data_IF_033977118756
#
_entry.id   IF_033977118756
#
_cell.length_a   1.000
_cell.length_b   1.000
_cell.length_c   1.000
_cell.angle_alpha   90.00
_cell.angle_beta   90.00
_cell.angle_gamma   90.00
#
_symmetry.space_group_name_H-M   'P 1'
#
loop_
_entity.id
_entity.type
_entity.pdbx_description
1 polymer ?
#
# COMPACT_ATOMS: atom_id res chain seq x y z
N UNK A 1 6.14 6.62 5.54
CA UNK A 1 6.10 5.92 4.15
C UNK A 1 5.72 7.51 3.35
N UNK A 2 6.36 7.42 2.32
CA UNK A 2 6.31 8.33 1.28
C UNK A 2 5.29 8.14 0.02
N UNK A 3 4.11 9.72 -0.04
CA UNK A 3 3.39 10.13 -0.75
C UNK A 3 4.65 9.61 -2.48
N UNK A 4 3.57 8.98 -3.64
CA UNK A 4 4.33 8.99 -4.29
C UNK A 4 3.97 10.19 -5.03
N UNK A 5 4.31 11.02 -5.99
CA UNK A 5 4.66 12.22 -6.92
C UNK A 5 3.55 11.94 -7.66
N UNK A 6 2.35 12.51 -7.63
CA UNK A 6 1.19 12.45 -8.33
C UNK A 6 0.06 11.64 -8.10
N UNK A 7 0.60 10.93 -6.91
CA UNK A 7 -0.74 10.21 -5.78
C UNK A 7 -0.84 10.92 -4.69
N UNK A 8 -2.27 10.45 -4.10
CA UNK A 8 -2.92 10.96 -2.76
C UNK A 8 -3.21 9.98 -2.08
N UNK A 9 -2.68 10.31 -0.45
CA UNK A 9 -2.96 8.81 0.80
C UNK A 9 -3.38 9.92 1.30
N UNK A 10 -5.22 9.00 1.86
CA UNK A 10 -5.85 9.57 2.92
C UNK A 10 -6.28 8.88 3.88
N UNK A 11 -6.73 9.08 4.74
CA UNK A 11 -7.38 8.28 6.00
C UNK A 11 -5.92 7.48 6.73
N UNK A 12 -4.73 8.15 6.58
CA UNK A 12 -3.62 7.22 7.33
C UNK A 12 -4.21 6.67 9.01
N UNK A 13 -3.81 5.37 9.03
CA UNK A 13 -4.21 5.00 10.37
C UNK A 13 -2.94 3.80 10.62
N UNK A 14 -2.08 3.89 11.97
CA UNK A 14 -1.37 2.87 12.09
C UNK A 14 -1.76 2.17 13.66
N UNK A 15 -2.36 1.10 13.79
CA UNK A 15 -2.27 0.40 15.37
C UNK A 15 -1.34 -0.92 15.57
N UNK A 16 -1.14 -0.71 16.51
CA UNK A 16 0.44 -1.92 17.42
C UNK A 16 -0.79 -3.05 17.72
N UNK A 17 -0.40 -4.13 17.00
CA UNK A 17 -1.06 -5.25 16.84
C UNK A 17 -0.94 -6.12 17.84
N UNK A 18 0.28 -5.77 18.53
CA UNK A 18 0.18 -6.60 20.42
C UNK A 18 -0.50 -5.81 21.31
N UNK A 19 -0.85 -4.77 21.20
CA UNK A 19 -1.26 -4.02 22.24
C UNK A 19 -2.94 -3.44 21.74
N UNK A 20 -3.21 -3.62 20.83
CA UNK A 20 -4.31 -2.94 19.79
C UNK A 20 -3.65 -1.25 19.99
N UNK A 21 -3.18 -0.77 20.53
CA UNK A 21 -2.77 0.56 21.02
C UNK A 21 -3.05 0.85 19.19
N UNK A 22 -4.07 2.59 19.35
CA UNK A 22 -3.57 3.18 17.61
C UNK A 22 -2.38 4.05 18.00
N UNK A 23 -2.07 4.31 17.01
CA UNK A 23 -0.65 4.99 16.39
C UNK A 23 -1.04 6.88 16.13
N UNK A 24 -0.64 7.35 16.29
CA UNK A 24 -0.67 8.60 16.14
C UNK A 24 -0.25 8.64 14.61
N UNK A 25 -1.09 9.20 12.88
CA UNK A 25 -0.08 9.40 11.97
C UNK A 25 -0.28 11.00 11.75
N UNK A 26 0.73 11.57 11.07
CA UNK A 26 0.94 13.00 10.86
C UNK A 26 1.66 13.30 9.20
N UNK A 27 0.46 13.97 8.39
CA UNK A 27 1.03 14.28 7.34
C UNK A 27 2.02 15.14 6.77
N UNK A 28 2.91 15.38 6.81
CA UNK A 28 4.15 16.62 6.35
C UNK A 28 4.33 16.65 4.41
N UNK A 29 4.63 17.97 4.41
CA UNK A 29 4.74 18.17 3.01
C UNK A 29 5.99 19.30 2.97
N UNK A 30 6.18 19.33 2.13
CA UNK A 30 7.63 20.41 1.54
C UNK A 30 8.50 20.68 2.71
N UNK A 31 8.86 22.13 3.04
CA UNK A 31 9.23 22.65 4.18
C UNK A 31 9.36 21.93 5.41
N UNK A 32 8.01 21.29 5.68
CA UNK A 32 7.51 20.63 7.34
C UNK A 32 8.00 19.51 7.34
N UNK A 33 8.76 18.43 6.31
CA UNK A 33 9.43 17.72 6.25
C UNK A 33 10.64 17.79 7.08
N UNK A 34 11.58 18.51 5.68
CA UNK A 34 12.45 19.71 6.46
C UNK A 34 12.91 19.75 7.87
N UNK A 35 11.85 20.91 8.29
CA UNK A 35 11.83 21.47 9.77
C UNK A 35 12.00 19.96 10.67
N UNK A 36 10.79 18.91 10.42
CA UNK A 36 10.86 18.15 11.21
C UNK A 36 12.00 17.16 11.46
N UNK A 37 13.15 17.37 10.05
CA UNK A 37 14.94 16.69 10.54
C UNK A 37 14.54 15.04 10.05
N UNK A 38 13.81 15.04 9.08
CA UNK A 38 13.30 13.40 8.46
C UNK A 38 14.28 13.73 7.29
N UNK A 39 15.27 12.38 7.47
CA UNK A 39 16.24 12.08 6.43
C UNK A 39 15.81 10.79 5.58
N UNK A 40 14.74 10.26 4.55
CA UNK A 40 14.73 9.32 4.41
C UNK A 40 15.12 9.03 2.78
N UNK A 41 15.94 8.30 2.24
CA UNK A 41 16.42 7.62 1.03
C UNK A 41 15.62 7.69 -0.03
N UNK A 42 14.32 7.22 0.58
CA UNK A 42 13.07 7.34 -0.57
C UNK A 42 12.49 8.56 -0.84
N UNK A 43 12.40 9.47 0.15
CA UNK A 43 11.99 10.96 -0.31
C UNK A 43 13.58 11.88 -1.29
N UNK A 44 14.39 11.08 -1.35
CA UNK A 44 15.74 11.60 -2.02
C UNK A 44 15.55 13.71 -2.05
N UNK A 45 15.59 14.43 -2.32
CA UNK A 45 15.37 15.48 -2.64
C UNK A 45 14.60 15.86 -1.82
N UNK A 46 13.66 16.93 -1.37
CA UNK A 46 12.62 17.23 -0.72
C UNK A 46 12.23 18.19 -1.68
N UNK A 47 11.06 18.24 -2.28
CA UNK A 47 10.34 19.68 -3.17
C UNK A 47 9.52 20.13 -2.16
N UNK A 48 8.71 21.36 -2.60
CA UNK A 48 7.61 21.57 -1.92
C UNK A 48 6.16 20.36 -2.53
N UNK A 49 6.51 19.84 -3.31
CA UNK A 49 5.44 18.41 -3.52
C UNK A 49 5.66 17.17 -2.85
N UNK A 50 7.01 17.59 -2.18
CA UNK A 50 7.53 16.08 -1.23
C UNK A 50 5.99 15.69 -0.26
N UNK A 51 5.51 14.62 -0.22
CA UNK A 51 4.73 14.57 0.97
C UNK A 51 5.12 12.68 1.50
N UNK A 52 4.57 12.64 3.03
CA UNK A 52 4.93 11.94 3.86
C UNK A 52 3.65 11.76 5.03
N UNK A 53 3.82 10.68 5.44
CA UNK A 53 2.85 10.03 6.35
C UNK A 53 3.84 9.48 7.65
N UNK A 54 4.07 10.04 9.20
CA UNK A 54 4.60 9.61 9.35
C UNK A 54 3.90 9.04 10.84
N UNK A 55 4.24 7.78 11.35
CA UNK A 55 3.32 7.09 12.76
C UNK A 55 4.94 7.10 13.88
N UNK A 56 4.14 7.89 14.65
CA UNK A 56 5.13 8.23 15.94
C UNK A 56 4.81 6.82 17.24
N UNK A 57 5.39 5.81 17.50
CA UNK A 57 5.88 5.27 18.38
C UNK A 57 6.66 5.17 19.57
N UNK A 58 6.68 5.03 20.29
CA UNK A 58 7.71 4.38 21.58
C UNK A 58 8.74 3.83 20.99
N UNK A 59 10.14 4.39 21.94
CA UNK A 59 11.41 3.88 20.96
C UNK A 59 11.68 2.49 21.62
N UNK A 60 12.15 1.30 21.07
CA UNK A 60 12.50 0.19 20.99
C UNK A 60 13.39 0.30 21.64
N UNK A 61 13.49 -0.78 22.69
CA UNK A 61 14.95 -1.45 23.55
C UNK A 61 15.51 -2.34 22.53
N UNK A 62 16.85 -2.07 23.11
CA UNK A 62 17.33 -3.82 21.85
C UNK A 62 16.93 -5.23 22.37
N UNK A 63 16.39 -5.95 21.57
CA UNK A 63 16.18 -7.25 21.32
C UNK A 63 14.28 -7.10 21.32
N UNK A 64 13.54 -5.95 21.45
CA UNK A 64 12.23 -5.64 21.59
C UNK A 64 11.66 -5.61 19.92
N UNK A 65 10.50 -5.87 19.74
CA UNK A 65 9.97 -5.78 18.44
C UNK A 65 8.76 -5.15 18.29
N UNK A 66 8.14 -4.72 17.23
CA UNK A 66 6.58 -4.02 17.47
C UNK A 66 5.94 -4.40 15.92
N UNK A 67 4.97 -5.18 15.95
CA UNK A 67 4.07 -5.07 14.84
C UNK A 67 3.18 -4.56 14.13
N UNK A 68 3.11 -3.51 13.31
CA UNK A 68 2.40 -2.46 13.05
C UNK A 68 1.76 -2.94 11.92
N UNK A 69 -0.03 -2.30 12.03
CA UNK A 69 -0.68 -2.57 10.81
C UNK A 69 -0.95 -1.71 10.08
N UNK A 70 -1.03 -0.62 9.61
CA UNK A 70 -0.80 0.70 8.78
C UNK A 70 -1.79 0.81 7.51
N UNK A 71 -3.12 1.58 7.11
CA UNK A 71 -3.65 1.25 6.49
C UNK A 71 -3.94 2.71 6.17
N UNK A 72 -3.91 2.79 4.63
CA UNK A 72 -3.93 4.12 3.75
C UNK A 72 -4.95 4.11 2.75
N UNK A 73 -6.00 4.93 2.45
CA UNK A 73 -6.27 4.94 0.94
C UNK A 73 -5.82 5.39 -0.01
N UNK A 74 -5.36 5.25 -1.03
CA UNK A 74 -4.45 5.64 -1.89
C UNK A 74 -4.90 5.80 -3.52
N UNK A 75 -4.89 6.96 -4.06
CA UNK A 75 -5.32 7.40 -4.91
C UNK A 75 -4.38 7.42 -6.00
N UNK A 76 -4.07 6.51 -7.03
CA UNK A 76 -3.08 6.73 -8.21
C UNK A 76 -3.40 6.30 -9.33
N UNK A 77 -4.00 7.06 -10.26
CA UNK A 77 -4.16 7.08 -11.65
C UNK A 77 -3.21 6.26 -12.67
N UNK A 78 -2.04 6.20 -12.14
CA UNK A 78 -0.69 5.42 -12.89
C UNK A 78 -1.05 4.08 -12.79
N UNK A 79 -1.35 3.77 -11.56
CA UNK A 79 -1.34 1.99 -10.65
C UNK A 79 -2.46 1.53 -10.79
N UNK A 80 -3.78 2.22 -10.78
CA UNK A 80 -4.89 1.43 -10.74
C UNK A 80 -5.67 2.93 -11.98
N UNK A 81 -6.47 1.86 -12.92
CA UNK A 81 -7.48 2.66 -13.72
C UNK A 81 -8.54 1.63 -14.74
N UNK A 82 -9.75 2.64 -14.77
CA UNK A 82 -10.44 1.58 -16.26
C UNK A 82 -9.80 1.33 -17.42
N UNK A 83 -9.77 0.69 -17.61
CA UNK A 83 -9.52 0.84 -19.60
C UNK A 83 -10.72 0.17 -20.53
N UNK A 84 -11.72 0.61 -20.70
CA UNK A 84 -12.91 0.06 -21.27
C UNK A 84 -13.57 0.09 -20.27
N UNK A 85 -14.11 -1.02 -20.25
CA UNK A 85 -14.95 -2.27 -19.24
C UNK A 85 -13.87 -3.26 -18.27
N UNK A 86 -12.48 -2.70 -18.49
CA UNK A 86 -11.47 -3.70 -17.99
C UNK A 86 -10.79 -2.93 -16.74
N UNK A 87 -10.87 -3.17 -15.28
CA UNK A 87 -10.03 -2.66 -13.95
C UNK A 87 -8.55 -3.18 -14.45
N UNK A 88 -7.37 -2.26 -14.18
CA UNK A 88 -6.05 -2.59 -14.89
C UNK A 88 -5.49 -2.38 -13.35
N UNK A 89 -4.78 -3.09 -12.51
CA UNK A 89 -3.93 -2.41 -11.19
C UNK A 89 -2.07 -3.26 -11.77
N UNK A 90 -1.71 -2.09 -11.99
CA UNK A 90 -0.32 -2.79 -11.94
C UNK A 90 0.92 -1.60 -10.83
N UNK A 91 1.35 -2.70 -10.14
CA UNK A 91 2.05 -1.94 -8.80
C UNK A 91 3.32 -3.00 -8.94
N UNK A 92 4.48 -2.68 -7.90
CA UNK A 92 5.69 -3.29 -7.62
C UNK A 92 5.37 -3.52 -5.81
N UNK A 93 5.87 -4.72 -5.83
CA UNK A 93 5.66 -5.36 -4.55
C UNK A 93 6.90 -5.82 -3.69
N UNK A 94 7.71 -4.83 -2.86
CA UNK A 94 8.86 -5.21 -2.31
C UNK A 94 8.77 -6.79 -0.93
N UNK A 95 7.21 -6.55 -0.37
CA UNK A 95 7.21 -7.56 0.71
C UNK A 95 7.32 -9.00 -0.25
N UNK A 96 7.68 -10.13 1.02
CA UNK A 96 7.45 -11.64 1.12
C UNK A 96 6.21 -11.82 0.34
N UNK A 97 5.01 -11.68 1.02
CA UNK A 97 4.07 -11.74 0.76
C UNK A 97 2.90 -10.89 1.06
N UNK A 98 1.99 -10.96 -0.39
CA UNK A 98 1.35 -10.30 -0.74
C UNK A 98 -0.12 -10.59 -0.64
N UNK A 99 -1.07 -9.71 -0.58
CA UNK A 99 -2.79 -9.89 -0.95
C UNK A 99 -2.97 -8.81 -1.77
N UNK A 100 -3.80 -8.81 -2.95
CA UNK A 100 -5.02 -7.74 -3.21
C UNK A 100 -6.24 -8.73 -3.21
N UNK A 101 -7.00 -7.44 -2.83
CA UNK A 101 -8.41 -8.07 -2.77
C UNK A 101 -9.14 -7.04 -3.81
N UNK A 102 -9.95 -7.63 -4.72
CA UNK A 102 -10.58 -6.98 -5.83
C UNK A 102 -12.12 -6.48 -5.29
N UNK A 103 -12.40 -5.18 -5.80
CA UNK A 103 -13.35 -4.32 -5.31
C UNK A 103 -15.32 -5.25 -6.15
N UNK A 104 -15.96 -5.47 -4.72
CA UNK A 104 -17.05 -6.19 -4.95
C UNK A 104 -17.65 -6.60 -6.47
N UNK A 105 -18.04 -7.62 -7.03
CA UNK A 105 -18.54 -7.89 -8.11
C UNK A 105 -17.47 -7.75 -8.91
N UNK A 106 -16.19 -7.57 -9.10
CA UNK A 106 -14.81 -7.84 -9.73
C UNK A 106 -14.41 -9.35 -10.20
N UNK A 107 -14.02 -9.80 -10.93
CA UNK A 107 -13.84 -11.50 -11.48
C UNK A 107 -12.12 -10.83 -12.16
N UNK A 108 -11.24 -12.09 -12.04
CA UNK A 108 -10.32 -11.43 -12.04
C UNK A 108 -10.41 -12.54 -13.73
N UNK A 109 -9.23 -11.63 -14.53
CA UNK A 109 -9.28 -12.29 -16.05
C UNK A 109 -8.11 -12.15 -16.58
N UNK A 110 -7.19 -11.66 -15.96
CA UNK A 110 -5.67 -11.77 -15.94
C UNK A 110 -4.47 -11.63 -14.83
N UNK A 111 -3.58 -11.92 -15.05
CA UNK A 111 -2.50 -12.11 -13.68
C UNK A 111 -0.99 -12.41 -14.44
N UNK A 112 -0.21 -11.30 -14.12
CA UNK A 112 1.22 -11.40 -14.90
C UNK A 112 2.03 -12.78 -13.83
N UNK A 113 1.43 -12.53 -12.34
CA UNK A 113 1.93 -13.08 -11.61
C UNK A 113 1.15 -14.24 -10.90
N UNK A 114 2.32 -15.56 -10.63
CA UNK A 114 1.12 -16.59 -10.19
C UNK A 114 0.22 -16.17 -8.88
N UNK A 115 -0.43 -16.66 -8.79
CA UNK A 115 -1.52 -15.90 -7.49
C UNK A 115 -2.24 -17.40 -7.13
N UNK A 116 -2.53 -17.15 -5.63
CA UNK A 116 -3.54 -18.11 -5.66
C UNK A 116 -5.05 -17.43 -4.91
N UNK A 117 -6.29 -18.08 -5.97
CA UNK A 117 -7.24 -17.21 -6.02
C UNK A 117 -8.21 -18.22 -4.78
N UNK A 118 -8.82 -16.87 -4.09
CA UNK A 118 -9.65 -17.33 -3.10
C UNK A 118 -10.95 -16.30 -3.23
N UNK A 119 -11.98 -16.19 -1.83
CA UNK A 119 -13.00 -15.16 -1.89
C UNK A 119 -12.64 -14.97 0.08
N UNK A 120 -13.33 -14.11 -0.26
CA UNK A 120 -13.24 -13.19 1.11
C UNK A 120 -14.78 -13.11 1.69
N UNK A 121 -14.75 -13.13 3.45
CA UNK A 121 -16.57 -13.68 3.79
C UNK A 121 -17.51 -12.66 3.23
N UNK A 122 -16.87 -11.75 2.50
CA UNK A 122 -18.05 -10.55 1.62
C UNK A 122 -18.36 -10.78 0.13
N UNK A 123 -16.94 -12.39 0.07
CA UNK A 123 -17.74 -12.57 -1.73
C UNK A 123 -16.19 -11.90 -2.70
N UNK A 124 -15.68 -10.66 -2.05
CA UNK A 124 -14.84 -10.69 -3.02
C UNK A 124 -13.97 -11.38 -3.12
N UNK A 125 -13.09 -11.06 -4.79
CA UNK A 125 -11.86 -12.00 -4.93
C UNK A 125 -10.82 -11.43 -4.16
N UNK A 126 -9.91 -12.73 -3.63
CA UNK A 126 -8.76 -12.11 -3.00
C UNK A 126 -7.53 -12.91 -4.27
N UNK A 127 -6.85 -12.05 -4.23
CA UNK A 127 -5.01 -12.43 -5.00
C UNK A 127 -4.68 -13.40 -4.06
N UNK A 128 -3.80 -13.77 -3.46
CA UNK A 128 -2.62 -14.31 -2.33
C UNK A 128 -1.10 -14.45 -3.42
N UNK A 129 -0.51 -13.77 -3.65
CA UNK A 129 1.32 -14.10 -4.03
C UNK A 129 2.08 -13.75 -3.03
N UNK A 130 3.62 -14.47 -3.86
CA UNK A 130 4.87 -14.22 -3.09
C UNK A 130 5.65 -13.26 -3.99
N UNK A 131 6.29 -12.45 -3.13
CA UNK A 131 7.66 -12.10 -4.03
C UNK A 131 8.83 -12.86 -3.21
N UNK A 132 9.84 -13.99 -4.04
CA UNK A 132 10.42 -14.95 -4.08
C UNK A 132 11.96 -14.29 -3.74
N UNK A 133 12.17 -13.13 -4.31
CA UNK A 133 13.05 -12.06 -4.54
C UNK A 133 13.51 -11.01 -3.63
N UNK A 134 14.73 -10.69 -3.40
CA UNK A 134 14.65 -9.66 -2.55
C UNK A 134 14.85 -8.12 -3.01
N UNK A 135 14.17 -8.07 -3.73
CA UNK A 135 14.30 -6.83 -4.12
C UNK A 135 12.54 -6.81 -4.70
N UNK A 136 11.96 -5.88 -5.23
CA UNK A 136 10.96 -5.91 -6.04
C UNK A 136 10.24 -6.57 -6.75
N UNK A 137 8.73 -7.01 -6.70
CA UNK A 137 8.26 -7.78 -7.38
C UNK A 137 6.88 -7.09 -8.77
N UNK A 138 7.04 -6.79 -9.91
CA UNK A 138 5.81 -6.31 -10.49
C UNK A 138 4.81 -6.88 -10.52
N UNK A 139 3.58 -6.86 -10.14
CA UNK A 139 2.43 -7.41 -10.24
C UNK A 139 1.12 -6.69 -11.25
N UNK A 140 0.83 -7.22 -12.30
CA UNK A 140 0.03 -6.78 -13.31
C UNK A 140 -1.36 -7.70 -13.35
N UNK A 141 -2.50 -7.19 -12.19
CA UNK A 141 -3.99 -7.90 -12.47
C UNK A 141 -5.19 -6.94 -13.35
N UNK A 142 -5.70 -7.85 -14.14
CA UNK A 142 -6.67 -7.06 -14.94
C UNK A 142 -8.18 -7.86 -14.36
N UNK A 143 -8.93 -6.94 -14.10
CA UNK A 143 -10.52 -7.81 -13.95
C UNK A 143 -11.68 -7.21 -14.82
N UNK A 144 -13.25 -8.24 -14.88
CA UNK A 144 -14.14 -7.28 -15.18
C UNK A 144 -15.34 -7.47 -14.18
N UNK A 145 -16.14 -6.30 -14.51
CA UNK A 145 -17.40 -6.94 -13.61
C UNK A 145 -17.95 -8.45 -13.94
N UNK A 146 -18.36 -8.74 -12.90
CA UNK A 146 -19.00 -10.05 -12.95
C UNK A 146 -20.51 -9.77 -13.68
N UNK A 147 -20.57 -10.82 -14.74
CA UNK A 147 -22.50 -10.76 -15.40
C UNK A 147 -23.15 -10.76 -14.58
N UNK A 148 -24.35 -10.56 -14.25
CA UNK A 148 -25.50 -10.70 -13.32
C UNK A 148 -26.49 -11.33 -14.21
#
# INVERSE_FOLDING_TARGET
NVVRTGSVATNPSARNLDTGETIPAVHLKGDQITKAGIDDPELGKVTPESEIVVFNFNPLKPGQSIRLRMSETYTDPGRYKLVGDELVFDRTFGRANNAVVLPKGWELTNSSAPVVVSRTDDGRVRLDFNNPRPDEVEALFTAKRAAH
#
